data_IF_935726140475
#
_entry.id   IF_935726140475
#
_cell.length_a   1.000
_cell.length_b   1.000
_cell.length_c   1.000
_cell.angle_alpha   90.00
_cell.angle_beta   90.00
_cell.angle_gamma   90.00
#
_symmetry.space_group_name_H-M   'P 1'
#
loop_
_entity.id
_entity.type
_entity.pdbx_description
1 polymer ?
#
# COMPACT_ATOMS: atom_id res chain seq x y z
N UNK A 1 -15.02 -13.96 -64.19
CA UNK A 1 -15.06 -13.92 -62.32
C UNK A 1 -14.34 -14.92 -62.21
N UNK A 2 -13.43 -14.50 -60.98
CA UNK A 2 -13.36 -16.06 -60.01
C UNK A 2 -12.04 -16.79 -60.79
N UNK A 3 -10.62 -16.52 -59.83
CA UNK A 3 -10.32 -16.08 -58.74
C UNK A 3 -8.70 -17.14 -58.36
N UNK A 4 -7.64 -15.93 -58.60
CA UNK A 4 -6.49 -16.57 -58.42
C UNK A 4 -6.60 -17.21 -56.59
N UNK A 5 -6.70 -18.06 -56.44
CA UNK A 5 -6.11 -19.16 -55.60
C UNK A 5 -4.87 -19.24 -55.10
N UNK A 6 -4.37 -19.02 -53.43
CA UNK A 6 -3.13 -18.99 -53.17
C UNK A 6 -1.85 -18.84 -53.07
N UNK A 7 -1.65 -17.68 -52.67
CA UNK A 7 -0.05 -17.37 -52.20
C UNK A 7 -0.05 -17.52 -50.25
N UNK A 8 0.29 -18.63 -50.37
CA UNK A 8 1.07 -18.63 -48.97
C UNK A 8 2.25 -17.83 -48.67
N UNK A 9 2.06 -16.68 -48.52
CA UNK A 9 2.99 -16.18 -47.67
C UNK A 9 3.76 -16.37 -46.35
N UNK A 10 4.27 -17.56 -46.30
CA UNK A 10 5.02 -17.90 -44.95
C UNK A 10 6.03 -17.20 -44.23
N UNK A 11 6.08 -16.52 -43.51
CA UNK A 11 6.60 -15.86 -42.79
C UNK A 11 7.45 -16.98 -42.08
N UNK A 12 9.11 -16.17 -41.79
CA UNK A 12 10.25 -16.45 -41.29
C UNK A 12 10.40 -17.76 -39.34
N UNK A 13 8.45 -17.34 -39.51
CA UNK A 13 8.10 -18.51 -37.69
C UNK A 13 7.30 -19.43 -38.11
N UNK A 14 6.90 -19.44 -39.58
CA UNK A 14 5.86 -20.78 -40.13
C UNK A 14 4.65 -21.24 -39.00
N UNK A 15 4.14 -19.98 -39.06
CA UNK A 15 2.82 -19.91 -38.15
C UNK A 15 1.57 -19.00 -39.38
N UNK A 16 0.04 -19.51 -39.35
CA UNK A 16 -0.49 -18.94 -40.15
C UNK A 16 -1.16 -17.77 -38.87
N UNK A 17 -1.62 -16.39 -39.80
CA UNK A 17 -1.92 -15.07 -38.64
C UNK A 17 -3.16 -15.25 -37.82
N UNK A 18 -3.80 -16.75 -38.25
CA UNK A 18 -5.27 -16.64 -37.48
C UNK A 18 -4.80 -17.33 -36.22
N UNK A 19 -3.35 -17.98 -35.60
CA UNK A 19 -3.15 -18.33 -34.54
C UNK A 19 -2.49 -17.22 -33.82
N UNK A 20 -1.96 -16.40 -33.86
CA UNK A 20 -1.43 -14.85 -33.16
C UNK A 20 -2.17 -14.71 -31.97
N UNK A 21 -3.63 -14.67 -32.26
CA UNK A 21 -4.92 -13.99 -30.87
C UNK A 21 -4.49 -14.83 -29.81
N UNK A 22 -4.41 -16.38 -29.50
CA UNK A 22 -4.17 -17.15 -28.76
C UNK A 22 -2.52 -17.19 -28.21
N UNK A 23 -1.88 -16.76 -28.26
CA UNK A 23 -0.63 -16.43 -27.33
C UNK A 23 -0.55 -15.00 -26.89
N UNK A 24 -1.52 -14.72 -26.13
CA UNK A 24 -1.95 -13.74 -25.02
C UNK A 24 -1.13 -15.19 -23.88
N UNK A 25 -0.33 -14.15 -22.96
CA UNK A 25 0.06 -15.14 -22.04
C UNK A 25 -0.55 -15.50 -21.01
N UNK A 26 -0.97 -16.47 -21.16
CA UNK A 26 -1.94 -17.28 -20.06
C UNK A 26 -2.02 -16.69 -18.56
N UNK A 27 -3.12 -15.70 -18.22
CA UNK A 27 -3.68 -15.62 -17.02
C UNK A 27 -2.55 -15.04 -15.70
N UNK A 28 -1.59 -14.31 -16.02
CA UNK A 28 -1.17 -13.16 -14.50
C UNK A 28 -2.67 -12.90 -14.10
N UNK A 29 -2.94 -13.89 -13.04
CA UNK A 29 -4.06 -13.43 -12.39
C UNK A 29 -3.48 -11.70 -11.43
N UNK A 30 -4.60 -11.05 -11.80
CA UNK A 30 -4.16 -9.18 -12.00
C UNK A 30 -4.79 -9.48 -9.81
N UNK A 31 -3.36 -9.06 -9.25
CA UNK A 31 -3.50 -8.92 -7.79
C UNK A 31 -4.76 -7.75 -7.49
N UNK A 32 -5.69 -8.30 -6.69
CA UNK A 32 -6.76 -7.11 -6.02
C UNK A 32 -6.00 -6.88 -4.84
N UNK A 33 -5.72 -5.42 -4.97
CA UNK A 33 -5.25 -4.53 -3.62
C UNK A 33 -6.31 -3.36 -3.37
N UNK A 34 -6.72 -3.87 -1.64
CA UNK A 34 -7.45 -2.46 -0.85
C UNK A 34 -7.07 -1.75 -0.51
N UNK A 35 -6.87 -0.67 -0.68
CA UNK A 35 -6.36 0.17 0.07
C UNK A 35 -7.98 1.03 1.26
N UNK A 36 -7.47 0.67 2.58
CA UNK A 36 -8.47 0.24 3.68
C UNK A 36 -8.15 2.08 4.87
N UNK A 37 -9.41 3.03 4.50
CA UNK A 37 -9.33 3.80 5.23
C UNK A 37 -9.93 3.25 6.92
N UNK A 38 -9.12 3.09 7.71
CA UNK A 38 -9.62 2.31 9.06
C UNK A 38 -9.85 3.49 10.41
N UNK A 39 -9.56 4.79 9.89
CA UNK A 39 -9.35 6.62 10.64
C UNK A 39 -9.57 6.93 10.02
N UNK A 40 -10.35 8.48 10.37
CA UNK A 40 -10.47 9.73 9.60
C UNK A 40 -9.87 10.46 10.21
N UNK A 41 -9.56 10.61 11.31
CA UNK A 41 -9.11 11.53 11.88
C UNK A 41 -7.78 11.59 12.12
N UNK A 42 -7.12 12.74 11.78
CA UNK A 42 -5.24 12.95 11.59
C UNK A 42 -5.28 14.08 12.42
N UNK A 43 -3.98 14.28 13.28
CA UNK A 43 -3.10 15.01 14.25
C UNK A 43 -2.33 16.12 13.61
N UNK A 44 -2.33 15.72 12.27
CA UNK A 44 -1.61 16.42 11.30
C UNK A 44 -2.37 17.32 10.18
N UNK A 45 -1.82 18.54 9.83
CA UNK A 45 -2.62 19.22 8.82
C UNK A 45 -1.97 19.56 7.04
N UNK A 46 -1.05 18.77 7.19
CA UNK A 46 -0.36 18.82 5.90
C UNK A 46 -0.94 19.32 4.74
N UNK A 47 -0.15 20.39 4.18
CA UNK A 47 -0.90 21.23 2.97
C UNK A 47 -1.56 20.25 1.86
N UNK A 48 -0.78 18.92 1.15
CA UNK A 48 -1.08 18.67 -0.21
C UNK A 48 -1.79 17.26 0.63
N UNK A 49 -2.41 17.00 1.81
CA UNK A 49 -3.23 15.46 2.48
C UNK A 49 -4.18 15.10 1.29
N UNK A 50 -3.80 13.64 0.99
CA UNK A 50 -5.01 13.63 0.05
C UNK A 50 -6.17 13.24 0.36
N UNK A 51 -6.75 12.78 1.94
CA UNK A 51 -7.41 12.50 2.64
C UNK A 51 -8.32 13.42 1.94
N UNK A 52 -7.32 14.93 2.12
CA UNK A 52 -8.84 16.51 1.41
C UNK A 52 -9.37 16.13 0.02
N UNK A 53 -8.53 15.46 -0.78
CA UNK A 53 -8.72 14.82 -2.15
C UNK A 53 -10.18 14.01 -2.48
N UNK A 54 -10.31 13.57 -1.30
CA UNK A 54 -11.30 12.15 -1.59
C UNK A 54 -12.51 12.69 -0.17
N UNK A 55 -13.76 12.28 -0.76
CA UNK A 55 -15.07 11.76 0.07
C UNK A 55 -14.99 10.91 1.65
N UNK A 56 -14.17 10.86 2.05
CA UNK A 56 -13.59 9.82 3.11
C UNK A 56 -15.23 9.61 3.47
N UNK A 57 -16.36 10.08 3.77
CA UNK A 57 -17.45 9.87 4.41
C UNK A 57 -18.68 8.74 3.65
N UNK A 58 -18.46 8.90 2.03
CA UNK A 58 -19.31 8.27 1.19
C UNK A 58 -18.38 7.45 0.34
N UNK A 59 -17.11 7.68 1.11
CA UNK A 59 -16.31 6.14 0.39
C UNK A 59 -17.39 4.92 0.49
N UNK A 60 -17.10 3.67 -0.21
CA UNK A 60 -17.87 2.24 -0.08
C UNK A 60 -17.56 2.02 0.84
N UNK A 61 -18.10 1.70 2.19
CA UNK A 61 -17.61 0.38 3.32
C UNK A 61 -17.24 -1.53 2.26
N UNK A 62 -16.20 -1.49 3.02
CA UNK A 62 -15.84 -2.86 3.25
C UNK A 62 -16.04 -4.12 4.02
N UNK A 63 -17.16 -4.79 3.94
CA UNK A 63 -17.01 -5.90 4.66
C UNK A 63 -17.01 -7.45 4.30
N UNK A 64 -16.24 -7.63 2.70
CA UNK A 64 -15.88 -8.91 2.67
C UNK A 64 -14.45 -8.17 1.96
N UNK A 65 -12.83 -8.90 2.83
CA UNK A 65 -12.05 -9.47 2.64
C UNK A 65 -11.33 -10.26 1.83
N UNK A 66 -12.12 -11.68 1.53
CA UNK A 66 -11.23 -12.58 1.14
C UNK A 66 -11.39 -12.42 -0.22
N UNK A 67 -11.53 -11.53 -0.97
CA UNK A 67 -10.94 -11.52 -2.16
C UNK A 67 -9.75 -10.61 -2.42
N UNK A 68 -8.92 -10.46 -1.48
CA UNK A 68 -7.91 -9.42 -1.63
C UNK A 68 -6.32 -10.06 -1.90
N UNK A 69 -5.37 -10.18 -2.37
CA UNK A 69 -4.08 -10.15 -2.09
C UNK A 69 -3.22 -9.74 -1.10
N UNK A 70 -4.03 -8.00 -1.54
CA UNK A 70 -2.69 -7.21 -0.33
C UNK A 70 -4.03 -6.41 -0.03
N UNK A 71 -3.70 -5.98 1.09
CA UNK A 71 -4.36 -4.79 2.47
C UNK A 71 -3.23 -4.00 3.18
N UNK A 72 -3.62 -2.54 2.28
CA UNK A 72 -3.11 -1.67 3.05
C UNK A 72 -4.00 -0.54 4.25
N UNK A 73 -4.15 -0.47 5.49
CA UNK A 73 -4.34 0.00 6.35
C UNK A 73 -4.08 1.35 6.39
N UNK A 74 -4.98 2.38 6.30
CA UNK A 74 -4.65 4.03 6.17
C UNK A 74 -5.15 5.00 6.53
N UNK A 75 -5.88 5.82 6.35
CA UNK A 75 -6.78 7.16 6.51
C UNK A 75 -6.27 8.48 6.75
N UNK A 76 -6.49 8.61 8.07
CA UNK A 76 -5.96 9.88 8.81
C UNK A 76 -4.67 9.44 9.31
N UNK A 77 -4.75 9.49 10.47
CA UNK A 77 -3.79 8.70 11.36
C UNK A 77 -3.76 7.91 12.19
N UNK A 78 -3.80 6.45 11.79
CA UNK A 78 -4.16 5.14 11.98
C UNK A 78 -3.41 4.87 13.12
N UNK A 79 -2.21 5.11 13.44
CA UNK A 79 -1.20 4.83 14.97
C UNK A 79 -1.95 6.18 16.07
N UNK A 80 -3.21 6.78 15.68
CA UNK A 80 -3.95 7.66 17.02
C UNK A 80 -4.81 6.17 17.58
N UNK A 81 -5.09 5.23 16.55
CA UNK A 81 -6.02 4.14 17.56
C UNK A 81 -5.36 2.84 17.30
N UNK A 82 -4.49 2.46 17.54
CA UNK A 82 -3.72 1.20 17.35
C UNK A 82 -4.80 -0.30 17.77
N UNK A 83 -5.67 0.07 18.97
CA UNK A 83 -5.99 -1.07 19.46
C UNK A 83 -7.18 -1.23 17.92
N UNK A 84 -7.48 -0.25 17.14
CA UNK A 84 -8.82 -0.53 16.20
C UNK A 84 -7.82 -1.39 14.87
N UNK A 85 -6.57 -0.99 14.41
CA UNK A 85 -5.58 -1.47 13.82
C UNK A 85 -5.51 -3.03 14.01
N UNK A 86 -5.39 -3.17 15.03
CA UNK A 86 -5.08 -5.08 15.62
C UNK A 86 -6.73 -5.80 15.59
N UNK A 87 -7.84 -4.96 15.95
CA UNK A 87 -8.98 -5.20 15.72
C UNK A 87 -9.30 -5.74 14.41
N UNK A 88 -9.15 -4.53 13.43
CA UNK A 88 -9.35 -4.88 12.13
C UNK A 88 -8.23 -6.05 11.38
N UNK A 89 -7.19 -5.76 11.87
CA UNK A 89 -6.20 -7.30 11.60
C UNK A 89 -6.94 -8.62 11.42
N UNK A 90 -7.03 -8.85 12.57
CA UNK A 90 -7.90 -10.31 13.44
C UNK A 90 -9.03 -10.36 12.47
N UNK A 91 -10.03 -9.22 12.08
CA UNK A 91 -11.16 -9.79 11.10
C UNK A 91 -10.41 -10.24 9.71
N UNK A 92 -9.56 -9.32 9.52
CA UNK A 92 -9.29 -9.83 7.99
C UNK A 92 -8.51 -10.69 7.98
N UNK A 93 -7.82 -11.46 9.07
CA UNK A 93 -7.35 -12.32 9.25
C UNK A 93 -7.82 -13.42 9.03
N UNK A 94 -9.25 -13.58 9.42
CA UNK A 94 -10.55 -14.37 9.97
C UNK A 94 -10.96 -15.02 8.67
N UNK A 95 -11.62 -13.57 7.84
CA UNK A 95 -11.85 -13.41 6.53
C UNK A 95 -11.13 -13.96 5.14
N UNK A 96 -9.90 -13.71 5.19
CA UNK A 96 -8.44 -13.96 4.51
C UNK A 96 -7.68 -14.36 5.31
N UNK A 97 -6.48 -15.76 4.98
CA UNK A 97 -5.55 -15.93 5.93
C UNK A 97 -4.18 -15.50 5.54
N UNK A 98 -4.49 -15.21 4.33
CA UNK A 98 -3.30 -15.45 3.14
C UNK A 98 -2.57 -14.00 2.61
N UNK A 99 -3.71 -12.80 3.01
CA UNK A 99 -4.18 -11.64 2.34
C UNK A 99 -2.33 -10.80 2.77
N UNK A 100 -1.46 -10.00 2.20
CA UNK A 100 -0.79 -9.41 2.90
C UNK A 100 -1.19 -7.81 3.58
N UNK A 101 -1.01 -7.52 4.83
CA UNK A 101 -1.31 -6.97 5.07
C UNK A 101 -0.21 -6.01 5.36
N UNK A 102 -0.43 -4.61 5.06
CA UNK A 102 0.25 -3.14 5.11
C UNK A 102 -0.26 -2.11 6.29
N UNK A 103 0.64 -1.51 6.64
CA UNK A 103 0.38 -0.05 7.44
C UNK A 103 1.03 0.96 6.72
N UNK A 104 -0.13 1.72 6.46
CA UNK A 104 0.72 3.24 6.22
C UNK A 104 0.25 4.31 7.61
N UNK A 105 1.53 4.75 7.91
CA UNK A 105 1.03 5.92 8.96
C UNK A 105 2.72 6.34 8.95
N UNK A 106 2.15 8.14 9.64
CA UNK A 106 3.19 8.74 9.75
C UNK A 106 3.38 8.93 11.48
N UNK A 107 3.45 8.52 12.14
CA UNK A 107 3.27 8.19 13.57
C UNK A 107 4.33 6.91 14.07
N UNK A 108 5.13 7.25 14.72
CA UNK A 108 6.13 6.26 14.80
C UNK A 108 6.58 6.10 16.17
N UNK A 109 6.03 7.62 17.06
CA UNK A 109 6.18 7.61 18.65
C UNK A 109 4.66 7.35 18.93
N UNK A 110 4.88 6.33 20.64
CA UNK A 110 5.55 5.84 21.02
C UNK A 110 6.04 4.92 20.29
N UNK A 111 7.05 3.98 19.91
CA UNK A 111 7.58 3.32 19.30
C UNK A 111 6.85 1.62 19.78
N UNK A 112 7.02 1.60 21.07
CA UNK A 112 6.31 0.18 21.49
C UNK A 112 4.96 -0.20 20.94
N UNK A 113 3.79 1.18 21.03
CA UNK A 113 2.49 1.07 20.33
C UNK A 113 2.64 0.56 18.97
N UNK A 114 3.46 0.74 18.55
CA UNK A 114 4.02 0.49 16.43
C UNK A 114 4.40 -0.71 16.06
N UNK A 115 5.62 -1.58 17.22
CA UNK A 115 5.95 -2.93 17.48
C UNK A 115 4.75 -3.31 17.97
N UNK A 116 3.80 -3.03 18.91
CA UNK A 116 2.75 -4.45 19.10
C UNK A 116 1.54 -4.62 18.11
N UNK A 117 2.02 -3.70 17.17
CA UNK A 117 0.89 -3.37 15.80
C UNK A 117 1.53 -4.38 14.66
N UNK A 118 3.02 -4.28 14.39
CA UNK A 118 3.87 -5.08 13.66
C UNK A 118 3.68 -6.28 13.84
N UNK A 119 3.63 -6.83 15.14
CA UNK A 119 3.42 -8.11 15.06
C UNK A 119 2.94 -8.70 14.20
N UNK A 120 1.44 -8.05 14.38
CA UNK A 120 0.39 -8.53 13.41
C UNK A 120 -0.01 -8.08 11.51
N UNK A 121 1.54 -7.37 11.07
CA UNK A 121 1.47 -7.04 9.83
C UNK A 121 2.50 -7.73 8.92
N UNK A 122 2.20 -7.75 7.94
CA UNK A 122 3.93 -8.06 7.06
C UNK A 122 4.38 -6.81 6.78
N UNK A 123 4.12 -6.26 6.61
CA UNK A 123 4.94 -4.74 7.02
C UNK A 123 4.70 -3.35 6.62
N UNK A 124 5.47 -2.64 7.05
CA UNK A 124 4.56 -0.64 7.14
C UNK A 124 5.55 0.01 6.12
N UNK A 125 4.45 0.80 6.01
CA UNK A 125 5.37 2.33 5.33
C UNK A 125 5.11 3.58 5.91
N UNK A 126 6.18 4.21 6.31
CA UNK A 126 6.66 5.16 7.15
C UNK A 126 6.68 6.46 6.02
N UNK A 127 6.04 7.52 6.21
CA UNK A 127 5.97 8.61 5.68
C UNK A 127 6.50 9.50 6.95
N UNK A 128 7.65 10.24 6.24
CA UNK A 128 8.21 11.48 6.73
C UNK A 128 8.05 12.50 5.83
N UNK A 129 6.58 13.26 6.12
CA UNK A 129 6.27 14.75 5.74
C UNK A 129 7.22 15.94 6.46
N UNK A 130 7.53 16.18 7.60
CA UNK A 130 8.51 17.11 8.11
C UNK A 130 9.20 16.57 8.62
N UNK A 131 10.32 17.48 9.34
CA UNK A 131 11.49 17.67 9.45
C UNK A 131 11.06 16.95 11.03
N UNK A 132 10.60 17.08 11.62
CA UNK A 132 10.16 16.73 12.81
C UNK A 132 9.54 15.42 13.04
N UNK A 133 9.35 14.58 12.21
CA UNK A 133 9.14 13.46 12.12
C UNK A 133 10.59 12.44 11.96
N UNK A 134 11.83 13.32 11.37
CA UNK A 134 13.21 12.41 12.12
C UNK A 134 13.74 12.05 13.00
N UNK A 135 12.80 13.05 14.08
CA UNK A 135 13.41 12.48 15.57
C UNK A 135 12.42 10.82 15.57
N UNK A 136 11.39 11.10 15.52
CA UNK A 136 10.23 10.31 16.20
C UNK A 136 10.34 9.07 15.58
N UNK A 137 11.05 8.82 14.12
CA UNK A 137 11.23 8.28 13.20
C UNK A 137 12.53 7.34 14.11
N UNK A 138 13.74 8.57 14.46
CA UNK A 138 14.99 7.70 15.10
C UNK A 138 14.83 6.95 15.67
N UNK A 139 13.67 6.96 16.68
CA UNK A 139 13.81 5.67 17.89
C UNK A 139 13.50 4.65 17.15
N UNK A 140 12.34 4.91 16.61
CA UNK A 140 11.93 3.07 15.37
C UNK A 140 12.52 2.80 15.10
N UNK A 141 13.18 3.20 14.26
CA UNK A 141 14.15 2.76 13.47
C UNK A 141 15.73 2.19 13.69
N UNK A 142 16.24 2.87 15.15
CA UNK A 142 16.96 2.13 15.95
C UNK A 142 16.92 0.74 16.55
N UNK A 143 15.85 0.18 16.82
CA UNK A 143 14.87 -0.69 17.24
C UNK A 143 14.76 -1.88 16.05
N UNK A 144 14.00 -0.89 15.10
CA UNK A 144 14.13 -2.35 13.64
C UNK A 144 15.45 -2.23 13.02
N UNK A 145 16.44 -1.60 13.04
CA UNK A 145 18.46 -1.91 12.76
C UNK A 145 18.37 -2.66 13.60
N UNK A 146 18.56 -2.70 14.90
CA UNK A 146 19.41 -3.14 16.20
C UNK A 146 18.74 -4.90 16.02
N UNK A 147 17.30 -5.37 15.75
CA UNK A 147 16.31 -6.35 15.96
C UNK A 147 17.03 -7.40 14.44
N UNK A 148 16.71 -8.38 15.06
CA UNK A 148 16.15 -9.59 13.58
C UNK A 148 15.02 -9.82 12.99
N UNK A 149 13.65 -8.25 13.20
CA UNK A 149 12.75 -8.67 12.33
C UNK A 149 12.60 -8.42 10.89
N UNK A 150 12.54 -9.46 10.57
CA UNK A 150 12.41 -9.51 9.23
C UNK A 150 10.58 -9.29 8.89
N UNK A 151 10.50 -8.02 8.47
CA UNK A 151 9.32 -7.58 7.82
C UNK A 151 9.70 -6.88 6.47
N UNK A 152 8.63 -5.86 5.64
CA UNK A 152 8.57 -5.51 4.70
C UNK A 152 8.66 -3.76 5.45
N UNK A 153 9.67 -3.24 4.97
CA UNK A 153 10.05 -1.63 5.41
C UNK A 153 10.10 -0.68 4.12
N UNK A 154 9.09 0.20 4.30
CA UNK A 154 9.24 1.32 3.59
C UNK A 154 9.00 2.62 4.13
N UNK A 155 10.08 3.21 3.35
CA UNK A 155 10.40 4.96 3.84
C UNK A 155 9.62 5.66 2.76
N UNK A 156 8.76 6.26 3.37
CA UNK A 156 8.78 7.73 1.81
C UNK A 156 9.12 8.92 2.48
N UNK A 157 9.64 9.99 1.82
CA UNK A 157 10.54 10.78 2.23
C UNK A 157 9.87 11.96 1.59
N UNK A 158 9.53 12.86 1.81
CA UNK A 158 9.13 14.33 1.44
C UNK A 158 10.32 15.35 0.65
N UNK A 159 10.42 15.98 -0.24
CA UNK A 159 11.25 17.13 -0.29
C UNK A 159 12.07 17.80 0.86
N UNK A 160 13.24 18.38 0.66
CA UNK A 160 13.89 18.69 2.46
C UNK A 160 14.05 18.27 3.20
N UNK A 161 13.55 17.16 3.41
CA UNK A 161 13.84 16.24 5.00
C UNK A 161 15.08 15.43 4.90
N UNK A 162 16.10 15.93 5.93
CA UNK A 162 17.02 15.59 6.17
C UNK A 162 17.25 14.60 6.96
N UNK A 163 17.80 13.35 6.58
CA UNK A 163 17.77 11.77 7.19
C UNK A 163 19.12 11.31 7.43
N UNK A 164 20.18 12.23 6.92
CA UNK A 164 21.90 12.06 7.35
C UNK A 164 22.00 11.11 8.64
N UNK A 165 22.76 10.46 8.31
CA UNK A 165 23.11 9.97 9.95
C UNK A 165 21.99 8.65 10.46
N UNK A 166 21.19 8.33 9.49
CA UNK A 166 20.37 7.20 10.07
C UNK A 166 20.77 6.10 9.23
N UNK A 167 20.97 5.13 10.02
CA UNK A 167 21.43 3.75 9.14
C UNK A 167 19.82 3.19 8.85
N UNK A 168 19.29 3.00 7.33
CA UNK A 168 18.17 2.67 6.86
C UNK A 168 18.26 1.04 5.91
N UNK A 169 19.30 0.63 6.28
CA UNK A 169 19.79 -0.74 5.58
C UNK A 169 18.61 -1.50 5.30
N UNK A 170 17.61 -1.54 6.15
CA UNK A 170 16.50 -2.47 6.40
C UNK A 170 15.82 -1.41 5.64
N UNK A 171 15.32 -0.54 5.06
CA UNK A 171 13.79 0.32 4.69
C UNK A 171 14.25 0.27 2.42
N UNK A 172 13.14 -0.16 2.23
CA UNK A 172 13.06 0.52 0.55
C UNK A 172 12.76 2.02 0.95
N UNK A 173 13.52 2.79 0.19
CA UNK A 173 13.21 4.15 0.20
C UNK A 173 12.71 4.79 -1.14
N UNK A 174 11.97 5.53 -0.87
CA UNK A 174 11.29 6.46 -1.69
C UNK A 174 11.48 7.74 -1.17
N UNK A 175 12.54 8.73 -2.06
CA UNK A 175 12.79 10.07 -1.99
C UNK A 175 12.23 10.94 -2.15
N UNK A 176 12.72 12.01 -1.83
CA UNK A 176 11.89 13.32 -3.22
C UNK A 176 10.64 13.18 -3.52
N UNK A 177 9.58 12.89 -2.73
CA UNK A 177 8.21 12.55 -2.39
C UNK A 177 7.62 13.92 -2.76
N UNK A 178 6.66 14.75 -3.87
CA UNK A 178 6.04 15.65 -4.08
C UNK A 178 4.34 15.39 -3.85
N UNK A 179 3.98 16.62 -3.35
CA UNK A 179 2.04 16.36 -2.86
C UNK A 179 1.88 16.14 -4.67
N UNK A 180 1.10 14.82 -4.98
CA UNK A 180 -0.03 14.93 -5.95
C UNK A 180 -1.06 15.24 -5.54
N UNK A 181 -1.54 16.10 -6.55
CA UNK A 181 -3.30 16.44 -7.28
C UNK A 181 -4.13 15.58 -7.13
N UNK A 182 -5.57 15.67 -6.66
CA UNK A 182 -6.14 14.83 -6.31
C UNK A 182 -5.73 13.25 -6.39
N UNK A 183 -4.40 12.73 -5.58
CA UNK A 183 -4.32 11.96 -5.10
C UNK A 183 -4.50 10.32 -5.63
N UNK A 184 -4.37 9.87 -7.42
CA UNK A 184 -5.04 9.14 -7.99
C UNK A 184 -4.43 7.45 -7.56
N UNK A 185 -5.58 6.79 -7.44
CA UNK A 185 -4.86 5.26 -6.91
C UNK A 185 -4.64 4.24 -8.14
N UNK A 186 -3.21 3.68 -7.24
CA UNK A 186 -2.32 2.95 -8.49
C UNK A 186 -3.40 2.00 -8.79
N UNK A 187 -3.37 1.53 -10.10
CA UNK A 187 -3.59 0.06 -11.09
C UNK A 187 -3.79 -1.12 -10.31
N UNK A 188 -5.31 -1.46 -9.93
CA UNK A 188 -5.20 -2.49 -9.36
C UNK A 188 -5.71 -2.02 -7.68
N UNK A 189 -5.71 -1.07 -7.38
CA UNK A 189 -6.23 -0.56 -6.15
C UNK A 189 -7.42 -0.02 -5.84
N UNK A 190 -8.38 -0.78 -5.42
CA UNK A 190 -10.07 0.16 -4.73
C UNK A 190 -9.15 0.78 -3.42
N UNK A 191 -10.62 1.91 -3.10
CA UNK A 191 -10.54 2.51 -1.98
C UNK A 191 -12.11 2.44 -1.54
N UNK A 192 -11.78 1.74 -0.16
CA UNK A 192 -12.72 1.97 0.79
C UNK A 192 -12.40 2.10 2.12
N UNK A 193 -13.85 2.40 2.66
CA UNK A 193 -13.64 2.68 4.19
C UNK A 193 -14.26 1.44 5.39
N UNK A 194 -13.55 0.89 6.54
CA UNK A 194 -14.05 0.61 7.39
C UNK A 194 -15.40 1.14 8.29
N UNK A 195 -16.81 0.05 8.22
CA UNK A 195 -17.65 0.75 9.28
C UNK A 195 -17.15 1.02 10.44
N UNK A 196 -17.80 2.70 11.17
CA UNK A 196 -17.26 3.32 11.94
C UNK A 196 -17.61 2.48 13.31
N UNK A 197 -19.14 1.73 12.70
CA UNK A 197 -19.32 1.08 14.18
C UNK A 197 -18.65 -0.51 14.60
N UNK A 198 -17.77 -0.81 14.03
CA UNK A 198 -16.30 -1.64 13.72
C UNK A 198 -15.30 -0.99 14.81
N UNK A 199 -15.10 -0.15 14.87
CA UNK A 199 -13.85 0.69 15.19
C UNK A 199 -13.46 0.55 16.91
#
# INVERSE_FOLDING_TARGET
>A
MLGLEGINLIDRSGLPHHLRDELSPKGEKEMKKLRLIIFKECNKSCIGCCNKDWDLKNLPIETDFSQYDEILLTGGEPMLVPLSIIRTIKRIRHANKTAKIYLYTAKTYPPLDLLSVLNFLDGITVTLHEQWDVEEFRFFNNIITGSEITKSFRLNIFKGIDIKNLNLSKWIIKNNMTWIKNCPLPKGEVLKRLDEKLI
#
